data_IF_200505086031
#
_entry.id   IF_200505086031
#
_cell.length_a   1.000
_cell.length_b   1.000
_cell.length_c   1.000
_cell.angle_alpha   90.00
_cell.angle_beta   90.00
_cell.angle_gamma   90.00
#
_symmetry.space_group_name_H-M   'P 1'
#
loop_
_entity.id
_entity.type
_entity.pdbx_description
1 polymer ?
#
# COMPACT_ATOMS: atom_id res chain seq x y z
N UNK A 1 -13.46 -20.41 2.59
CA UNK A 1 -12.47 -18.50 2.62
C UNK A 1 -10.82 -19.17 3.37
N UNK A 2 -10.34 -18.76 2.03
CA UNK A 2 -8.87 -18.39 2.20
C UNK A 2 -8.56 -17.35 2.61
N UNK A 3 -8.85 -16.62 3.87
CA UNK A 3 -7.62 -15.61 4.34
C UNK A 3 -6.82 -15.89 4.99
N UNK A 4 -5.81 -16.40 4.80
CA UNK A 4 -4.73 -16.63 5.18
C UNK A 4 -3.50 -16.03 5.03
N UNK A 5 -3.28 -15.22 3.62
CA UNK A 5 -2.46 -14.43 3.54
C UNK A 5 -2.51 -13.11 3.63
N UNK A 6 -3.50 -12.70 4.23
CA UNK A 6 -3.61 -11.07 4.31
C UNK A 6 -4.52 -10.68 5.76
N UNK A 7 -4.17 -11.57 6.47
CA UNK A 7 -5.30 -10.87 7.85
C UNK A 7 -4.55 -9.42 8.58
N UNK A 8 -3.77 -9.32 8.01
CA UNK A 8 -2.74 -8.03 8.95
C UNK A 8 -3.59 -6.99 8.37
N UNK A 9 -3.96 -7.07 6.97
CA UNK A 9 -4.55 -5.86 6.08
C UNK A 9 -6.43 -5.92 6.35
N UNK A 10 -6.89 -6.85 7.03
CA UNK A 10 -8.11 -6.35 7.47
C UNK A 10 -8.08 -6.22 9.28
N UNK A 11 -6.87 -6.80 9.70
CA UNK A 11 -7.04 -6.27 11.07
C UNK A 11 -6.68 -4.84 11.56
N UNK A 12 -6.25 -4.08 10.60
CA UNK A 12 -5.53 -2.95 10.46
C UNK A 12 -6.62 -1.92 10.27
N UNK A 13 -7.25 -0.90 10.55
CA UNK A 13 -8.33 -0.09 10.43
C UNK A 13 -7.84 0.52 9.34
N UNK A 14 -8.73 1.65 8.16
CA UNK A 14 -8.46 2.38 7.59
C UNK A 14 -7.92 3.58 7.90
N UNK A 15 -6.82 3.69 7.16
CA UNK A 15 -6.18 5.70 7.49
C UNK A 15 -7.43 6.58 7.74
N UNK A 16 -6.94 6.85 9.17
CA UNK A 16 -8.01 8.23 9.61
C UNK A 16 -7.93 8.96 8.65
N UNK A 17 -9.64 10.07 9.03
CA UNK A 17 -9.96 11.01 7.86
C UNK A 17 -8.89 12.44 8.31
N UNK A 18 -8.87 12.39 9.72
CA UNK A 18 -7.94 13.37 10.26
C UNK A 18 -6.07 13.80 9.96
N UNK A 19 -5.67 12.11 9.16
CA UNK A 19 -4.44 11.86 8.67
C UNK A 19 -4.42 12.13 7.05
N UNK A 20 -5.70 11.99 6.54
CA UNK A 20 -5.65 12.25 5.24
C UNK A 20 -6.25 13.33 4.54
N UNK A 21 -6.48 13.89 5.83
CA UNK A 21 -6.64 15.49 5.63
C UNK A 21 -5.86 16.65 6.27
N UNK A 22 -4.50 15.95 7.09
CA UNK A 22 -3.10 16.66 7.42
C UNK A 22 -2.74 16.17 5.83
N UNK A 23 -2.26 15.51 5.64
CA UNK A 23 -1.99 14.72 4.04
C UNK A 23 -2.12 15.86 3.33
N UNK A 24 -3.33 15.78 3.02
CA UNK A 24 -3.77 16.72 1.30
C UNK A 24 -3.45 18.07 2.02
N UNK A 25 -3.03 18.68 2.93
CA UNK A 25 -2.48 19.85 3.54
C UNK A 25 -0.98 19.59 3.07
N UNK A 26 -0.19 18.90 3.64
CA UNK A 26 1.11 18.75 3.71
C UNK A 26 2.04 17.87 3.54
N UNK A 27 1.82 17.12 1.96
CA UNK A 27 2.16 15.74 1.83
C UNK A 27 3.37 15.30 1.76
N UNK A 28 4.11 15.63 2.13
CA UNK A 28 5.91 15.93 2.46
C UNK A 28 6.12 15.51 3.89
N UNK A 29 5.48 16.46 4.88
CA UNK A 29 5.51 16.12 6.18
C UNK A 29 4.55 15.14 6.39
N UNK A 30 3.49 14.55 6.10
CA UNK A 30 2.03 14.21 6.46
C UNK A 30 1.70 12.75 5.83
N UNK A 31 3.15 12.43 4.89
CA UNK A 31 2.87 10.82 4.47
C UNK A 31 3.10 9.96 4.38
N UNK A 32 3.02 8.70 4.13
CA UNK A 32 2.72 7.93 4.74
C UNK A 32 4.21 7.04 5.58
N UNK A 33 4.48 6.15 6.27
CA UNK A 33 5.68 6.03 6.80
C UNK A 33 5.80 4.59 6.30
N UNK A 34 7.61 4.27 6.44
CA UNK A 34 7.25 2.72 5.97
C UNK A 34 7.19 2.00 6.85
N UNK A 35 7.20 1.82 8.55
CA UNK A 35 6.85 1.17 9.38
C UNK A 35 4.79 1.62 10.00
N UNK A 36 4.24 0.45 10.06
CA UNK A 36 3.11 0.44 10.80
C UNK A 36 2.20 1.93 9.67
N UNK A 37 2.28 1.50 8.75
CA UNK A 37 1.73 2.54 7.90
C UNK A 37 0.48 1.75 7.30
N UNK A 38 -0.64 2.17 7.40
CA UNK A 38 -2.14 2.03 6.96
C UNK A 38 -2.39 2.03 5.43
N UNK A 39 -3.17 1.29 4.54
CA UNK A 39 -3.90 1.71 3.22
C UNK A 39 -5.41 2.52 3.38
N UNK A 40 -5.16 3.21 2.58
CA UNK A 40 -6.46 3.57 2.18
C UNK A 40 -7.74 2.95 1.93
N UNK A 41 -8.69 2.68 2.22
CA UNK A 41 -9.52 1.59 1.46
C UNK A 41 -11.07 1.95 1.04
N UNK A 42 -11.16 3.37 1.04
CA UNK A 42 -12.94 4.15 0.84
C UNK A 42 -12.90 3.69 -0.33
N UNK A 43 -12.13 3.08 -1.69
CA UNK A 43 -12.67 3.25 -2.71
C UNK A 43 -13.21 2.01 -3.24
N UNK A 44 -13.99 1.89 -3.89
CA UNK A 44 -15.17 0.77 -4.33
C UNK A 44 -14.66 -0.19 -5.00
N UNK A 45 -13.46 -0.32 -5.76
CA UNK A 45 -12.48 -1.26 -6.66
C UNK A 45 -11.03 -0.89 -6.46
N UNK A 46 -10.46 -2.05 -6.72
CA UNK A 46 -9.26 -2.10 -6.65
C UNK A 46 -8.40 -1.03 -7.41
N UNK A 47 -8.58 -0.84 -8.60
CA UNK A 47 -8.30 0.16 -9.75
C UNK A 47 -8.26 1.82 -8.86
N UNK A 48 -9.41 1.88 -8.43
CA UNK A 48 -9.58 3.61 -7.29
C UNK A 48 -8.79 3.54 -6.21
N UNK A 49 -8.93 2.49 -5.70
CA UNK A 49 -8.28 2.32 -4.31
C UNK A 49 -6.72 2.41 -4.61
N UNK A 50 -6.25 1.70 -5.77
CA UNK A 50 -4.50 2.35 -5.98
C UNK A 50 -4.13 3.33 -6.64
N UNK A 51 -5.49 4.49 -7.14
CA UNK A 51 -5.13 5.57 -7.87
C UNK A 51 -5.22 6.24 -6.42
N UNK A 52 -5.68 6.29 -5.32
CA UNK A 52 -5.76 7.39 -4.04
C UNK A 52 -4.21 7.89 -3.83
N UNK A 53 -4.45 9.55 -3.38
CA UNK A 53 -3.20 9.55 -3.52
C UNK A 53 -2.33 9.27 -2.13
N UNK A 54 -2.51 9.00 -1.35
CA UNK A 54 -2.36 8.51 0.09
C UNK A 54 -1.77 6.85 -0.45
N UNK A 55 -2.61 6.37 -0.94
CA UNK A 55 -1.51 4.92 -1.63
C UNK A 55 -0.76 4.88 -2.61
N UNK A 56 -0.59 6.54 -3.47
CA UNK A 56 0.85 6.01 -4.32
C UNK A 56 1.63 6.78 -3.83
N UNK A 57 1.66 7.45 -2.59
CA UNK A 57 2.51 7.86 -2.37
C UNK A 57 3.37 7.18 -1.25
N UNK A 58 2.10 6.26 -0.57
CA UNK A 58 2.52 4.46 -0.15
C UNK A 58 3.80 3.87 -1.05
N UNK A 59 3.06 3.35 -2.35
CA UNK A 59 3.84 2.63 -3.23
C UNK A 59 5.59 3.34 -3.44
N UNK A 60 5.20 4.86 -4.13
CA UNK A 60 6.19 5.42 -4.12
C UNK A 60 7.37 5.15 -3.20
N UNK A 61 7.01 5.32 -2.00
CA UNK A 61 7.82 5.69 -0.45
C UNK A 61 8.43 4.24 0.13
N UNK A 62 7.39 3.24 -0.47
CA UNK A 62 8.04 2.04 -0.73
C UNK A 62 9.48 1.43 -1.42
N UNK A 63 8.74 1.92 -3.00
CA UNK A 63 10.06 1.88 -4.06
C UNK A 63 11.09 2.14 -3.27
N UNK A 64 10.89 3.66 -3.11
CA UNK A 64 12.45 4.19 -3.02
C UNK A 64 12.91 3.77 -1.89
N UNK A 65 12.16 3.35 -0.89
CA UNK A 65 13.20 2.30 0.24
C UNK A 65 14.22 1.12 -0.24
N UNK A 66 13.52 0.26 -1.50
CA UNK A 66 14.13 -1.21 -1.97
C UNK A 66 15.03 -0.31 -2.84
N UNK A 67 14.76 0.75 -3.28
CA UNK A 67 16.35 1.16 -4.46
C UNK A 67 17.23 1.88 -3.53
N UNK A 68 17.10 2.24 -2.30
CA UNK A 68 18.18 2.80 -1.75
C UNK A 68 18.68 1.83 -0.67
N UNK A 69 17.66 0.47 0.28
CA UNK A 69 18.57 -0.90 0.53
C UNK A 69 19.04 -1.66 -0.61
N UNK A 70 18.99 -1.61 -1.92
CA UNK A 70 19.83 -1.89 -2.72
C UNK A 70 20.94 -1.92 -3.18
N UNK A 71 21.08 -0.34 -3.36
CA UNK A 71 22.16 0.63 -3.57
C UNK A 71 23.33 0.32 -2.40
N UNK A 72 22.41 0.63 -0.92
CA UNK A 72 24.02 0.48 0.17
C UNK A 72 23.88 -1.38 0.54
N UNK A 73 23.69 -2.37 -0.20
CA UNK A 73 23.96 -3.55 -0.32
C UNK A 73 25.76 -3.83 -0.79
N UNK A 74 26.42 -4.11 -0.12
CA UNK A 74 27.57 -4.73 -0.74
C UNK A 74 27.33 -5.50 -1.60
N UNK A 75 27.11 -6.26 -1.30
CA UNK A 75 26.99 -7.83 -1.82
C UNK A 75 25.72 -7.50 -3.37
N UNK A 76 25.81 -9.02 -4.20
CA UNK A 76 25.27 -9.38 -5.67
C UNK A 76 23.85 -9.78 -5.48
N UNK A 77 22.99 -9.71 -4.08
CA UNK A 77 22.39 -10.62 -3.60
C UNK A 77 21.19 -10.08 -3.85
N UNK A 78 20.79 -8.79 -4.88
CA UNK A 78 19.82 -8.10 -5.65
C UNK A 78 20.12 -8.58 -6.91
N UNK A 79 21.06 -9.02 -7.55
CA UNK A 79 21.59 -9.02 -8.86
C UNK A 79 21.79 -7.97 -9.80
N UNK A 80 22.40 -7.74 -10.80
CA UNK A 80 22.64 -6.24 -11.54
C UNK A 80 21.62 -5.76 -12.68
N UNK A 81 20.93 -6.65 -12.70
CA UNK A 81 19.63 -6.20 -13.59
C UNK A 81 18.77 -5.08 -13.07
N UNK A 82 17.93 -4.15 -13.72
CA UNK A 82 17.24 -2.82 -13.06
C UNK A 82 15.44 -3.26 -12.95
N UNK A 83 15.31 -3.58 -11.60
CA UNK A 83 14.05 -4.16 -10.84
C UNK A 83 12.91 -2.89 -11.38
N UNK A 84 11.78 -2.68 -11.64
CA UNK A 84 10.65 -2.04 -11.21
C UNK A 84 10.05 -2.50 -9.76
N UNK A 85 10.87 -1.98 -8.91
CA UNK A 85 10.10 -1.98 -7.88
C UNK A 85 8.73 -1.29 -7.72
N UNK A 86 8.35 0.23 -7.79
CA UNK A 86 7.27 0.70 -8.21
C UNK A 86 6.39 -0.45 -8.62
N UNK A 87 5.92 -1.02 -9.42
CA UNK A 87 5.57 -2.11 -10.29
C UNK A 87 5.34 -2.81 -9.23
N UNK A 88 6.50 -3.82 -8.82
CA UNK A 88 6.50 -5.05 -7.69
C UNK A 88 5.46 -4.56 -6.44
N UNK A 89 5.71 -3.30 -5.99
CA UNK A 89 4.96 -3.10 -4.84
C UNK A 89 3.23 -2.91 -5.14
N UNK A 90 3.20 -1.94 -6.62
CA UNK A 90 1.86 -1.97 -7.09
C UNK A 90 0.85 -3.43 -7.21
N UNK A 91 1.96 -4.13 -7.61
CA UNK A 91 1.03 -5.75 -7.87
C UNK A 91 0.48 -5.78 -6.60
N UNK A 92 1.75 -6.03 -5.92
CA UNK A 92 1.68 -6.59 -4.12
C UNK A 92 0.14 -5.61 -3.55
N UNK A 93 0.21 -4.65 -3.72
CA UNK A 93 -1.05 -3.92 -3.05
C UNK A 93 -2.17 -3.93 -3.63
N UNK A 94 -2.15 -4.40 -4.93
CA UNK A 94 -3.17 -4.63 -5.68
C UNK A 94 -4.20 -6.18 -5.14
N UNK A 95 -3.31 -7.34 -4.89
CA UNK A 95 -3.46 -8.33 -4.07
C UNK A 95 -4.11 -8.16 -2.58
N UNK A 96 -3.99 -7.05 -2.28
CA UNK A 96 -4.51 -6.81 -0.76
C UNK A 96 -5.65 -5.93 -1.24
N UNK A 97 -5.81 -4.80 -1.78
CA UNK A 97 -6.54 -4.60 -2.27
C UNK A 97 -8.21 -5.22 -2.75
N UNK A 98 -7.68 -6.34 -3.51
CA UNK A 98 -8.67 -6.91 -3.84
C UNK A 98 -9.27 -7.96 -2.77
N UNK A 99 -8.77 -8.29 -1.82
CA UNK A 99 -9.17 -8.74 -0.47
C UNK A 99 -9.85 -8.21 0.08
N UNK A 100 -9.13 -6.53 0.60
CA UNK A 100 -10.39 -5.57 1.11
C UNK A 100 -12.01 -5.44 0.22
N UNK A 101 -11.69 -5.60 -1.12
CA UNK A 101 -13.05 -5.35 -1.84
C UNK A 101 -13.74 -6.44 -1.88
N UNK A 102 -13.24 -7.83 -2.14
CA UNK A 102 -14.25 -9.14 -2.11
C UNK A 102 -14.65 -9.50 -0.64
N UNK A 103 -13.95 -8.76 0.47
CA UNK A 103 -14.69 -8.80 1.94
C UNK A 103 -15.80 -7.90 2.43
N UNK A 104 -15.70 -6.84 1.40
CA UNK A 104 -17.07 -6.08 1.99
C UNK A 104 -18.28 -7.13 2.23
N UNK A 105 -19.01 -6.52 2.90
CA UNK A 105 -20.78 -7.33 2.78
C UNK A 105 -21.10 -6.92 1.10
N UNK A 106 -21.55 -7.91 0.80
CA UNK A 106 -22.28 -7.88 -0.49
C UNK A 106 -23.69 -7.57 -0.28
N UNK A 107 -24.60 -7.08 -0.99
CA UNK A 107 -25.58 -6.61 -1.12
C UNK A 107 -26.44 -7.69 -0.94
N UNK A 108 -26.93 -7.38 0.51
CA UNK A 108 -27.92 -8.27 1.74
C UNK A 108 -27.14 -9.19 1.88
N UNK A 109 -25.92 -8.72 2.82
CA UNK A 109 -25.30 -9.92 3.88
C UNK A 109 -25.01 -8.37 4.96
N UNK A 110 -25.51 -8.71 5.77
CA UNK A 110 -24.71 -8.05 7.46
C UNK A 110 -23.83 -8.73 8.36
#
# INVERSE_FOLDING_TARGET
FHISHSFEAFARPQVPDSRLEQFAHDPTRYGPKLRNTWMDKRAIDTKTMLSLCWNQALIAKLAAEAENIVQNTEDERFGSDAVDWKGLFRERLSKVALDVVTARPQEGET
#
